data_IF_954296996882
#
_entry.id   IF_954296996882
#
_cell.length_a   1.000
_cell.length_b   1.000
_cell.length_c   1.000
_cell.angle_alpha   90.00
_cell.angle_beta   90.00
_cell.angle_gamma   90.00
#
_symmetry.space_group_name_H-M   'P 1'
#
loop_
_entity.id
_entity.type
_entity.pdbx_description
1 polymer ?
#
# COMPACT_ATOMS: atom_id res chain seq x y z
N UNK A 1 31.85 -10.18 -26.17
CA UNK A 1 31.95 -9.05 -24.64
C UNK A 1 30.68 -8.95 -24.30
N UNK A 2 30.09 -7.66 -22.95
CA UNK A 2 28.68 -7.47 -22.71
C UNK A 2 28.83 -6.47 -22.93
N UNK A 3 28.27 -5.04 -24.25
CA UNK A 3 28.46 -4.26 -24.24
C UNK A 3 28.13 -3.11 -22.90
N UNK A 4 28.81 -2.33 -22.38
CA UNK A 4 28.85 -2.01 -21.54
C UNK A 4 28.14 -0.24 -21.66
N UNK A 5 27.13 -0.05 -20.91
CA UNK A 5 26.52 1.48 -20.90
C UNK A 5 27.46 2.28 -19.94
N UNK A 6 27.79 3.31 -20.57
CA UNK A 6 28.27 4.22 -19.60
C UNK A 6 27.20 5.69 -19.42
N UNK A 7 26.66 5.97 -18.17
CA UNK A 7 25.47 6.57 -17.64
C UNK A 7 25.89 7.89 -17.90
N UNK A 8 25.81 8.58 -18.95
CA UNK A 8 26.38 10.19 -18.34
C UNK A 8 25.07 11.41 -17.75
N UNK A 9 24.95 11.28 -16.72
CA UNK A 9 24.02 11.77 -15.76
C UNK A 9 24.47 13.04 -15.49
N UNK A 10 23.43 13.75 -16.10
CA UNK A 10 23.98 16.04 -16.20
C UNK A 10 22.33 16.15 -14.84
N UNK A 11 21.93 15.14 -14.62
CA UNK A 11 21.03 15.98 -13.48
C UNK A 11 21.16 15.64 -12.34
N UNK A 12 20.81 16.13 -11.37
CA UNK A 12 21.10 16.15 -9.65
C UNK A 12 20.01 14.45 -8.96
N UNK A 13 19.40 14.03 -10.38
CA UNK A 13 18.48 12.94 -9.89
C UNK A 13 19.43 11.54 -9.61
N UNK A 14 19.20 10.54 -8.71
CA UNK A 14 19.85 9.14 -9.12
C UNK A 14 18.94 8.92 -10.52
N UNK A 15 20.42 8.03 -11.24
CA UNK A 15 20.19 7.61 -12.56
C UNK A 15 20.78 6.46 -13.23
N UNK A 16 20.13 5.42 -13.46
CA UNK A 16 20.98 4.54 -14.08
C UNK A 16 20.57 3.84 -15.20
N UNK A 17 21.62 3.03 -16.21
CA UNK A 17 21.20 2.42 -17.36
C UNK A 17 21.64 0.81 -16.99
N UNK A 18 20.57 0.10 -17.03
CA UNK A 18 20.77 -1.53 -17.10
C UNK A 18 20.33 -2.23 -18.41
N UNK A 19 21.08 -3.55 -18.80
CA UNK A 19 20.87 -4.28 -19.59
C UNK A 19 20.38 -5.14 -19.04
N UNK A 20 18.56 -5.61 -19.20
CA UNK A 20 17.96 -6.92 -18.44
C UNK A 20 18.38 -8.66 -19.27
N UNK A 21 17.85 -9.30 -18.99
CA UNK A 21 17.76 -10.80 -18.88
C UNK A 21 17.17 -10.92 -20.60
N UNK A 22 16.84 -9.75 -21.29
CA UNK A 22 16.25 -9.60 -22.63
C UNK A 22 17.19 -8.95 -23.90
N UNK A 23 18.15 -8.55 -22.95
CA UNK A 23 19.41 -8.09 -23.69
C UNK A 23 19.07 -6.83 -24.44
N UNK A 24 17.03 -5.82 -23.38
CA UNK A 24 17.19 -5.03 -24.05
C UNK A 24 17.61 -3.70 -23.16
N UNK A 25 17.51 -2.67 -22.78
CA UNK A 25 18.12 -1.94 -22.52
C UNK A 25 17.49 -0.62 -21.53
N UNK A 26 17.38 -0.67 -20.30
CA UNK A 26 16.39 0.15 -19.27
C UNK A 26 17.46 1.28 -18.78
N UNK A 27 17.17 2.60 -18.95
CA UNK A 27 17.55 3.97 -18.51
C UNK A 27 16.40 3.95 -16.68
N UNK A 28 16.55 4.59 -16.17
CA UNK A 28 15.71 4.67 -14.79
C UNK A 28 16.37 6.09 -14.54
N UNK A 29 15.46 6.97 -13.84
CA UNK A 29 15.60 8.17 -13.76
C UNK A 29 15.26 8.44 -12.05
N UNK A 30 15.02 8.71 -11.07
CA UNK A 30 14.42 8.77 -10.08
C UNK A 30 14.89 9.92 -8.96
N UNK A 31 13.89 10.94 -8.98
CA UNK A 31 13.90 12.09 -8.75
C UNK A 31 12.90 12.15 -7.17
N UNK A 32 13.75 12.46 -6.03
CA UNK A 32 12.75 12.69 -4.76
C UNK A 32 12.76 14.42 -4.64
N UNK A 33 11.67 14.40 -4.17
CA UNK A 33 11.04 15.77 -3.55
C UNK A 33 10.27 15.85 -2.80
N UNK A 34 10.63 17.30 -1.96
CA UNK A 34 9.86 17.79 -0.71
C UNK A 34 8.68 18.81 -1.42
N UNK A 35 7.89 19.03 -0.24
CA UNK A 35 6.88 19.77 -0.42
C UNK A 35 6.17 20.71 1.18
N UNK A 36 5.93 21.59 0.94
CA UNK A 36 5.72 22.70 1.52
C UNK A 36 4.28 22.18 2.44
N UNK A 37 3.59 23.23 3.51
CA UNK A 37 2.14 22.92 3.47
C UNK A 37 1.41 24.20 2.92
N UNK A 38 2.28 24.57 2.19
CA UNK A 38 2.12 25.69 0.80
C UNK A 38 1.49 25.08 -0.23
N UNK A 39 2.07 24.03 -0.71
CA UNK A 39 1.83 23.58 -2.02
C UNK A 39 3.26 23.38 -2.51
N UNK A 40 4.13 23.88 -2.35
CA UNK A 40 5.46 24.47 -2.93
C UNK A 40 6.22 23.02 -3.11
N UNK A 41 6.70 22.80 -4.01
CA UNK A 41 7.95 21.27 -4.37
C UNK A 41 9.05 21.83 -4.83
N UNK A 42 9.83 20.92 -4.32
CA UNK A 42 11.26 21.53 -4.12
C UNK A 42 12.04 20.28 -4.12
N UNK A 43 13.39 20.30 -5.03
CA UNK A 43 14.22 18.88 -5.02
C UNK A 43 14.70 18.39 -3.65
N UNK A 44 14.72 17.27 -3.32
CA UNK A 44 15.01 16.85 -2.26
C UNK A 44 16.72 16.88 -2.00
N UNK A 45 17.33 17.41 -0.89
CA UNK A 45 18.41 17.71 -0.82
C UNK A 45 19.22 16.31 -0.77
N UNK A 46 18.23 15.08 0.03
CA UNK A 46 18.92 13.51 -0.02
C UNK A 46 17.77 13.24 -1.26
N UNK A 47 18.60 12.54 -1.71
CA UNK A 47 17.84 11.53 -3.46
C UNK A 47 17.73 10.22 -3.06
N UNK A 48 16.56 9.77 -2.73
CA UNK A 48 16.53 8.15 -2.38
C UNK A 48 16.42 7.73 -3.28
N UNK A 49 17.86 6.28 -3.24
CA UNK A 49 18.20 5.26 -4.42
C UNK A 49 17.45 4.49 -4.92
N UNK A 50 17.89 3.91 -6.13
CA UNK A 50 16.87 2.80 -6.58
C UNK A 50 16.84 1.53 -5.78
N UNK A 51 15.37 1.29 -5.74
CA UNK A 51 14.93 -0.24 -5.38
C UNK A 51 14.95 -1.26 -6.47
N UNK A 52 15.60 -2.37 -6.25
CA UNK A 52 15.74 -3.19 -6.98
C UNK A 52 15.00 -4.44 -7.09
N UNK A 53 14.45 -4.62 -6.06
CA UNK A 53 12.87 -5.75 -5.48
C UNK A 53 11.93 -4.95 -4.50
N UNK A 54 10.92 -5.36 -5.26
CA UNK A 54 9.74 -4.83 -4.21
C UNK A 54 10.07 -4.97 -2.54
N UNK A 55 10.09 -3.61 -2.21
CA UNK A 55 9.62 -3.59 -0.59
C UNK A 55 8.31 -3.57 0.45
N UNK A 56 8.59 -4.35 1.36
CA UNK A 56 7.01 -5.11 1.95
C UNK A 56 7.15 -4.10 3.10
N UNK A 57 5.86 -3.75 3.13
CA UNK A 57 5.49 -3.43 5.06
C UNK A 57 5.53 -4.68 5.93
N UNK A 58 5.49 -5.81 5.81
CA UNK A 58 5.55 -6.97 6.92
C UNK A 58 6.25 -8.14 5.67
N UNK A 59 6.12 -9.21 5.80
CA UNK A 59 6.66 -10.38 5.32
C UNK A 59 6.33 -10.56 3.46
N UNK A 60 7.35 -10.66 2.95
CA UNK A 60 6.89 -11.22 1.51
C UNK A 60 5.95 -11.88 1.33
N UNK A 61 5.06 -11.76 0.37
CA UNK A 61 3.48 -12.84 0.57
C UNK A 61 2.68 -12.80 1.32
N UNK A 62 2.88 -12.56 2.67
CA UNK A 62 1.61 -12.30 3.88
C UNK A 62 1.50 -10.89 3.80
N UNK A 63 1.92 -9.54 3.40
CA UNK A 63 1.79 -8.70 3.40
C UNK A 63 2.16 -7.37 1.72
N UNK A 64 1.13 -6.33 2.05
CA UNK A 64 1.32 -5.62 0.77
C UNK A 64 2.47 -4.76 0.37
N UNK A 65 2.96 -4.65 -0.95
CA UNK A 65 3.72 -4.14 -1.62
C UNK A 65 3.94 -2.95 -0.40
N UNK A 66 4.75 -1.75 -0.30
CA UNK A 66 5.22 -0.78 -0.02
C UNK A 66 6.15 0.17 -0.76
N UNK A 67 6.89 -0.52 -1.23
CA UNK A 67 7.42 0.35 -2.65
C UNK A 67 8.25 -1.01 -3.85
N UNK A 68 7.17 -0.69 -5.09
CA UNK A 68 7.91 -1.68 -6.08
C UNK A 68 9.52 -1.72 -6.48
N UNK A 69 10.00 -2.44 -7.35
CA UNK A 69 10.98 -2.12 -7.61
C UNK A 69 11.04 -1.21 -8.90
N UNK A 70 11.97 -0.04 -9.25
CA UNK A 70 12.24 0.72 -9.96
C UNK A 70 12.95 0.07 -11.02
N UNK A 71 13.06 -1.11 -11.19
CA UNK A 71 13.36 -2.06 -12.35
C UNK A 71 12.30 -1.98 -13.27
N UNK A 72 12.11 -1.73 -13.97
CA UNK A 72 10.38 -1.79 -14.72
C UNK A 72 11.08 -1.92 -16.41
N UNK A 73 11.12 -2.65 -17.16
CA UNK A 73 11.25 -2.75 -18.86
C UNK A 73 10.33 -1.61 -19.65
N UNK A 74 9.27 -1.89 -19.38
CA UNK A 74 8.35 -0.87 -19.82
C UNK A 74 6.84 -0.16 -19.08
N UNK A 75 7.06 1.14 -18.47
CA UNK A 75 5.94 1.87 -18.23
C UNK A 75 5.14 2.20 -19.11
N UNK A 76 4.03 1.59 -19.17
CA UNK A 76 3.03 2.03 -20.10
C UNK A 76 1.99 3.20 -19.73
N UNK A 77 2.28 3.46 -18.21
CA UNK A 77 1.40 4.50 -17.86
C UNK A 77 2.03 5.18 -16.42
N UNK A 78 1.47 5.89 -15.87
CA UNK A 78 1.50 6.54 -14.49
C UNK A 78 0.84 5.64 -13.24
N UNK A 79 1.45 5.52 -12.34
CA UNK A 79 1.43 4.62 -11.03
C UNK A 79 1.67 6.22 -9.87
N UNK A 80 0.39 5.97 -8.95
CA UNK A 80 -0.07 6.83 -8.24
C UNK A 80 0.32 6.57 -7.05
N UNK A 81 0.99 6.24 -5.91
CA UNK A 81 0.57 5.48 -4.84
C UNK A 81 1.03 6.19 -3.64
N UNK A 82 0.32 6.53 -2.52
CA UNK A 82 0.24 7.05 -1.50
C UNK A 82 0.67 6.21 -0.60
N UNK A 83 1.72 6.21 0.47
CA UNK A 83 2.21 5.87 1.60
C UNK A 83 2.17 6.67 3.14
N UNK A 84 1.01 6.41 3.67
CA UNK A 84 0.45 7.51 4.74
C UNK A 84 -0.27 6.69 5.45
N UNK A 85 -0.73 8.10 6.27
CA UNK A 85 -1.99 7.76 7.57
C UNK A 85 -3.40 8.71 7.42
N UNK A 86 -4.00 8.27 7.76
CA UNK A 86 -5.59 9.38 7.76
C UNK A 86 -5.28 9.46 9.33
N UNK A 87 -5.86 10.98 9.31
CA UNK A 87 -6.03 11.24 10.96
C UNK A 87 -6.88 11.47 11.12
N UNK A 88 -7.89 11.35 12.65
CA UNK A 88 -9.10 11.96 12.51
C UNK A 88 -9.33 13.46 12.55
N UNK A 89 -10.64 13.79 12.29
CA UNK A 89 -10.77 15.17 12.13
C UNK A 89 -10.91 15.82 13.89
N UNK A 90 -11.15 15.17 14.82
CA UNK A 90 -10.93 15.43 16.47
C UNK A 90 -10.31 14.62 16.73
N UNK A 91 -9.50 14.88 17.69
CA UNK A 91 -9.00 13.53 19.14
C UNK A 91 -10.17 12.56 19.24
N UNK A 92 -9.71 11.18 19.01
CA UNK A 92 -10.72 10.35 19.42
C UNK A 92 -11.81 10.10 18.38
N UNK A 93 -12.10 10.59 17.04
CA UNK A 93 -12.66 10.81 16.06
C UNK A 93 -13.38 9.12 15.70
N UNK A 94 -14.55 8.79 14.87
CA UNK A 94 -14.53 7.12 14.67
C UNK A 94 -14.68 7.32 13.30
N UNK A 95 -14.91 8.02 12.71
CA UNK A 95 -14.06 8.09 11.10
C UNK A 95 -13.60 9.09 10.33
N UNK A 96 -12.67 9.12 9.21
CA UNK A 96 -11.72 10.27 8.46
C UNK A 96 -12.17 9.85 6.65
N UNK A 97 -12.36 11.10 6.62
CA UNK A 97 -12.09 10.73 4.70
C UNK A 97 -10.71 11.47 4.39
N UNK A 98 -9.90 11.37 3.57
CA UNK A 98 -8.94 11.50 3.26
C UNK A 98 -8.85 11.06 1.55
N UNK A 99 -8.19 12.05 0.89
CA UNK A 99 -7.96 11.91 -0.76
C UNK A 99 -6.95 12.56 -0.75
N UNK A 100 -5.78 11.70 -1.90
CA UNK A 100 -5.35 12.08 -3.14
C UNK A 100 -5.35 12.45 -4.23
N UNK A 101 -5.09 13.80 -4.65
CA UNK A 101 -5.38 14.23 -6.43
C UNK A 101 -4.03 14.92 -6.87
N UNK A 102 -3.71 14.22 -7.82
CA UNK A 102 -3.07 14.53 -8.76
C UNK A 102 -3.67 14.95 -10.28
N UNK A 103 -3.60 16.36 -10.85
CA UNK A 103 -4.45 16.61 -11.87
C UNK A 103 -5.72 16.77 -11.56
N UNK A 104 -6.59 15.88 -12.46
CA UNK A 104 -7.46 15.17 -12.33
C UNK A 104 -8.12 14.33 -11.70
N UNK A 105 -6.98 13.16 -11.48
CA UNK A 105 -7.20 11.82 -11.03
C UNK A 105 -7.51 11.90 -9.29
N UNK A 106 -8.55 12.05 -8.94
CA UNK A 106 -8.85 11.72 -7.06
C UNK A 106 -9.15 10.80 -6.83
N UNK A 107 -8.35 9.97 -6.00
CA UNK A 107 -8.92 8.83 -5.00
C UNK A 107 -9.15 9.17 -3.60
N UNK A 108 -10.10 8.98 -3.34
CA UNK A 108 -10.63 9.15 -1.76
C UNK A 108 -10.94 7.95 -1.22
N UNK A 109 -10.51 7.76 0.24
CA UNK A 109 -10.74 6.57 1.09
C UNK A 109 -11.80 6.77 2.19
N UNK A 110 -12.62 6.10 2.35
CA UNK A 110 -13.13 6.41 3.92
C UNK A 110 -12.51 5.65 4.99
N UNK A 111 -12.33 5.91 5.52
CA UNK A 111 -11.29 5.58 7.52
C UNK A 111 -12.27 5.30 8.50
N UNK A 112 -12.43 4.03 8.36
CA UNK A 112 -13.22 3.59 10.00
C UNK A 112 -11.84 2.89 11.29
N UNK A 113 -12.36 3.55 12.09
CA UNK A 113 -12.17 2.70 13.27
C UNK A 113 -11.77 1.15 13.64
N UNK A 114 -11.07 0.66 14.23
CA UNK A 114 -11.08 -0.65 14.51
C UNK A 114 -12.71 -1.76 14.99
N UNK A 115 -12.66 -2.38 14.10
CA UNK A 115 -14.12 -3.06 14.23
C UNK A 115 -14.06 -4.38 13.91
N UNK A 116 -14.84 -4.97 14.66
CA UNK A 116 -14.88 -6.58 14.74
C UNK A 116 -16.36 -7.14 14.98
N UNK A 117 -16.19 -8.16 14.85
CA UNK A 117 -17.27 -9.13 14.08
C UNK A 117 -18.08 -10.06 15.60
N UNK A 118 -19.19 -9.43 15.93
CA UNK A 118 -20.04 -9.86 16.80
C UNK A 118 -20.71 -11.05 16.54
N UNK A 119 -21.16 -11.97 17.24
CA UNK A 119 -22.20 -13.15 16.56
C UNK A 119 -23.75 -13.25 17.63
N UNK A 120 -24.07 -13.23 17.45
CA UNK A 120 -25.49 -12.66 18.42
C UNK A 120 -26.52 -14.33 17.68
N UNK A 121 -27.59 -14.21 18.71
CA UNK A 121 -28.93 -14.98 18.16
C UNK A 121 -29.68 -14.16 16.33
N UNK A 122 -29.41 -12.90 16.35
CA UNK A 122 -30.24 -13.10 14.91
C UNK A 122 -28.94 -12.39 13.84
N UNK A 123 -27.25 -13.34 14.00
CA UNK A 123 -26.73 -13.65 13.41
C UNK A 123 -25.47 -12.99 13.12
N UNK A 124 -24.49 -12.90 12.05
CA UNK A 124 -23.21 -11.54 12.78
C UNK A 124 -23.20 -10.32 12.16
N UNK A 125 -22.59 -9.86 13.00
CA UNK A 125 -22.76 -8.19 12.43
C UNK A 125 -21.55 -7.71 13.23
N UNK A 126 -21.19 -6.19 12.48
CA UNK A 126 -19.84 -5.24 12.96
C UNK A 126 -20.08 -4.60 14.05
N UNK A 127 -18.95 -4.80 15.00
CA UNK A 127 -19.18 -3.39 16.16
C UNK A 127 -18.96 -2.21 15.76
N UNK A 128 -19.75 -1.47 16.36
CA UNK A 128 -19.32 0.01 16.36
C UNK A 128 -17.59 0.33 16.52
N UNK A 129 -17.33 1.16 15.82
CA UNK A 129 -15.86 1.41 15.62
C UNK A 129 -15.04 2.09 16.78
N UNK A 130 -14.12 1.62 17.21
CA UNK A 130 -13.53 2.13 17.91
C UNK A 130 -12.78 3.51 17.52
N UNK A 131 -12.91 4.84 18.57
CA UNK A 131 -12.22 5.78 18.25
C UNK A 131 -10.58 5.57 17.90
N UNK A 132 -10.11 6.76 16.88
CA UNK A 132 -8.75 6.56 17.01
C UNK A 132 -8.26 8.12 16.20
N UNK A 133 -6.84 8.23 16.68
CA UNK A 133 -6.43 9.47 16.80
C UNK A 133 -5.43 9.37 14.86
N UNK A 134 -4.89 8.68 14.66
CA UNK A 134 -4.25 8.00 13.14
C UNK A 134 -4.38 6.24 12.67
N UNK A 135 -4.35 6.34 11.41
CA UNK A 135 -4.98 5.04 10.81
C UNK A 135 -3.61 4.80 9.56
N UNK A 136 -2.71 3.81 8.96
CA UNK A 136 -2.23 3.84 8.37
C UNK A 136 -2.80 3.82 7.04
N UNK A 137 -2.70 3.84 6.14
CA UNK A 137 -3.36 3.83 4.82
C UNK A 137 -2.56 2.52 4.18
N UNK A 138 -2.93 1.27 4.75
CA UNK A 138 -2.15 -0.38 4.39
C UNK A 138 -3.53 -0.75 3.78
N UNK A 139 -3.20 -2.01 2.99
CA UNK A 139 -4.12 -2.95 2.34
C UNK A 139 -4.58 -3.60 3.44
N UNK A 140 -4.00 -4.44 4.89
CA UNK A 140 -3.88 -5.16 5.44
C UNK A 140 -5.16 -4.45 6.52
N UNK A 141 -5.35 -3.45 6.50
CA UNK A 141 -6.49 -2.93 7.19
C UNK A 141 -7.43 -2.66 6.35
N UNK A 142 -8.17 -2.84 5.23
CA UNK A 142 -9.28 -2.63 4.10
C UNK A 142 -10.03 -4.11 4.46
N UNK A 143 -11.21 -4.50 4.31
CA UNK A 143 -11.89 -5.60 4.24
C UNK A 143 -11.37 -6.53 3.16
N UNK A 144 -10.99 -7.57 3.60
CA UNK A 144 -10.03 -8.80 2.95
C UNK A 144 -9.93 -9.85 4.09
N UNK A 145 -9.04 -10.76 3.59
CA UNK A 145 -8.55 -11.46 4.17
C UNK A 145 -8.57 -13.48 3.58
N UNK A 146 -8.02 -13.99 4.31
CA UNK A 146 -8.49 -15.19 5.19
C UNK A 146 -8.81 -15.48 6.12
N UNK A 147 -9.66 -16.17 6.39
CA UNK A 147 -10.47 -16.98 7.53
C UNK A 147 -10.25 -18.50 7.43
N UNK A 148 -9.10 -19.20 8.37
CA UNK A 148 -8.81 -20.35 8.44
C UNK A 148 -9.04 -21.23 10.08
N UNK A 149 -9.67 -20.13 10.77
CA UNK A 149 -9.75 -20.48 12.16
C UNK A 149 -10.75 -21.42 12.49
N UNK A 150 -11.68 -22.06 11.29
CA UNK A 150 -12.85 -23.49 11.67
C UNK A 150 -11.63 -24.39 11.97
N UNK A 151 -11.89 -25.30 12.39
CA UNK A 151 -11.15 -26.78 12.43
C UNK A 151 -11.59 -27.10 11.44
N UNK A 152 -12.53 -27.59 10.70
CA UNK A 152 -13.25 -28.21 9.32
C UNK A 152 -12.40 -27.18 8.40
N UNK A 153 -11.35 -27.32 7.35
CA UNK A 153 -11.13 -27.17 6.36
C UNK A 153 -12.24 -26.54 5.36
N UNK A 154 -13.20 -27.32 5.25
CA UNK A 154 -13.88 -26.82 4.12
C UNK A 154 -15.00 -25.63 4.76
N UNK A 155 -14.82 -25.26 5.85
CA UNK A 155 -15.10 -23.66 6.27
C UNK A 155 -14.32 -22.80 6.21
N UNK A 156 -13.10 -22.85 5.42
CA UNK A 156 -12.56 -22.03 5.66
C UNK A 156 -12.79 -21.29 3.96
N UNK A 157 -12.31 -19.68 4.58
CA UNK A 157 -12.57 -19.33 2.78
C UNK A 157 -11.80 -17.99 2.83
N UNK A 158 -11.50 -17.12 1.69
CA UNK A 158 -10.93 -15.77 1.43
C UNK A 158 -11.58 -15.18 0.89
N UNK A 159 -11.07 -13.90 0.93
CA UNK A 159 -11.49 -12.59 -0.25
C UNK A 159 -10.64 -12.59 -1.08
N UNK A 160 -10.92 -12.49 -2.47
CA UNK A 160 -10.22 -12.67 -3.80
C UNK A 160 -9.41 -11.23 -3.90
N UNK A 161 -10.34 -10.77 -3.75
CA UNK A 161 -9.57 -9.03 -3.42
C UNK A 161 -8.87 -8.07 -2.89
N UNK A 162 -8.63 -8.89 -2.01
CA UNK A 162 -7.54 -8.59 -0.74
C UNK A 162 -7.19 -9.68 0.03
N UNK A 163 -6.69 -10.44 -0.42
CA UNK A 163 -5.72 -11.58 0.49
C UNK A 163 -5.19 -11.36 1.64
N UNK A 164 -4.56 -9.86 1.98
CA UNK A 164 -3.98 -9.57 3.46
C UNK A 164 -4.57 -9.13 4.06
N UNK A 165 -6.12 -8.49 3.90
CA UNK A 165 -6.51 -7.63 4.87
C UNK A 165 -7.49 -8.99 5.88
N UNK A 166 -7.59 -8.06 6.77
CA UNK A 166 -7.89 -8.80 8.13
C UNK A 166 -9.85 -8.59 8.55
N UNK A 167 -10.39 -8.41 7.88
CA UNK A 167 -11.97 -8.15 7.79
C UNK A 167 -12.76 -8.94 7.65
N UNK A 168 -12.48 -10.43 6.74
CA UNK A 168 -13.25 -11.82 5.94
C UNK A 168 -13.62 -12.41 7.32
N UNK A 169 -14.65 -12.64 7.36
CA UNK A 169 -15.28 -13.85 8.11
C UNK A 169 -15.83 -15.05 7.18
N UNK A 170 -15.46 -16.56 7.19
CA UNK A 170 -15.70 -17.55 6.58
C UNK A 170 -16.75 -18.33 7.12
N UNK A 171 -16.70 -18.32 8.79
CA UNK A 171 -17.46 -19.51 9.22
C UNK A 171 -17.70 -18.88 10.75
N UNK A 172 -18.63 -19.11 11.67
CA UNK A 172 -18.72 -18.86 13.28
C UNK A 172 -17.37 -19.88 13.97
N UNK A 173 -16.67 -18.95 14.45
CA UNK A 173 -15.30 -19.40 15.36
C UNK A 173 -15.32 -19.12 16.66
N UNK A 174 -14.34 -19.92 17.34
CA UNK A 174 -14.82 -19.59 18.93
C UNK A 174 -13.86 -18.41 19.64
N UNK A 175 -12.39 -17.85 18.38
CA UNK A 175 -11.53 -17.64 18.80
C UNK A 175 -11.51 -15.84 18.00
N UNK A 176 -12.60 -15.33 17.43
CA UNK A 176 -12.53 -14.20 17.01
C UNK A 176 -13.67 -12.96 17.99
N UNK A 177 -12.63 -11.75 19.33
CA UNK A 177 -13.56 -11.06 19.93
C UNK A 177 -13.51 -9.59 18.91
#
# INVERSE_FOLDING_TARGET
MPIQFTTNNKTPYVAETRTLQDESVVTIVKATFNFSTQGEVYTAEEQRPLIYGDEYFGEPGESSIKYASDIVPEKKGTDIALIGHAYAPEKAGFYAETALRVGNIVKRVHVTGDRYWKWSSMGISRSRPLPFDKIPLVYERAFGGSDTLNKKSKKHGYCSENLVGTGYVAAKSKERI
#
